data_IF_986240550277
#
_entry.id   IF_986240550277
#
_cell.length_a   1.000
_cell.length_b   1.000
_cell.length_c   1.000
_cell.angle_alpha   90.00
_cell.angle_beta   90.00
_cell.angle_gamma   90.00
#
_symmetry.space_group_name_H-M   'P 1'
#
loop_
_entity.id
_entity.type
_entity.pdbx_description
1 polymer ?
#
# COMPACT_ATOMS: atom_id res chain seq x y z
N UNK A 1 -14.89 45.51 -10.62
CA UNK A 1 -13.82 44.91 -11.03
C UNK A 1 -13.55 43.29 -10.40
N UNK A 2 -12.93 43.20 -11.55
CA UNK A 2 -13.56 41.71 -11.74
C UNK A 2 -12.61 40.62 -11.34
N UNK A 3 -13.17 40.07 -10.29
CA UNK A 3 -12.74 38.47 -9.64
C UNK A 3 -12.23 37.54 -10.29
N UNK A 4 -12.60 37.45 -12.12
CA UNK A 4 -12.85 36.66 -12.32
C UNK A 4 -11.61 36.30 -13.63
N UNK A 5 -10.21 37.09 -13.65
CA UNK A 5 -9.44 36.96 -14.31
C UNK A 5 -7.82 36.43 -13.45
N UNK A 6 -8.15 36.17 -12.11
CA UNK A 6 -6.65 35.24 -11.32
C UNK A 6 -6.79 34.45 -11.14
N UNK A 7 -7.92 33.06 -12.12
CA UNK A 7 -7.57 32.16 -11.82
C UNK A 7 -7.44 31.59 -12.91
N UNK A 8 -7.36 32.63 -14.25
CA UNK A 8 -6.70 32.08 -15.60
C UNK A 8 -5.38 31.42 -15.97
N UNK A 9 -4.47 32.32 -14.92
CA UNK A 9 -3.02 32.05 -15.11
C UNK A 9 -2.45 31.40 -14.22
N UNK A 10 -3.28 30.27 -12.91
CA UNK A 10 -2.13 29.81 -11.92
C UNK A 10 -1.43 28.78 -12.83
N UNK A 11 -0.44 28.61 -13.36
CA UNK A 11 -0.04 27.27 -14.05
C UNK A 11 0.82 26.21 -12.87
N UNK A 12 0.09 25.07 -12.61
CA UNK A 12 0.85 24.12 -12.15
C UNK A 12 0.34 24.18 -10.50
N UNK A 13 -0.30 24.22 -9.39
CA UNK A 13 -0.08 24.13 -8.19
C UNK A 13 0.03 22.78 -7.64
N UNK A 14 1.40 22.24 -7.04
CA UNK A 14 1.57 21.23 -6.62
C UNK A 14 0.92 21.08 -5.21
N UNK A 15 0.18 20.17 -5.39
CA UNK A 15 -0.91 20.13 -3.94
C UNK A 15 -0.07 19.25 -3.05
N UNK A 16 0.64 18.32 -2.77
CA UNK A 16 1.23 17.78 -2.21
C UNK A 16 2.31 17.14 -2.33
N UNK A 17 3.79 17.45 -1.95
CA UNK A 17 4.82 16.61 -1.90
C UNK A 17 4.65 15.63 -0.84
N UNK A 18 4.22 14.38 -1.03
CA UNK A 18 4.70 13.33 0.20
C UNK A 18 5.81 12.50 -0.31
N UNK A 19 6.63 11.50 -0.05
CA UNK A 19 7.59 10.72 -0.11
C UNK A 19 7.03 9.50 -1.02
N UNK A 20 5.77 9.65 -1.48
CA UNK A 20 4.96 8.23 -1.98
C UNK A 20 4.35 8.49 -3.32
N UNK A 21 4.76 9.49 -3.99
CA UNK A 21 4.14 10.56 -5.29
C UNK A 21 3.59 11.71 -5.03
N UNK A 22 3.29 12.84 -6.22
CA UNK A 22 3.11 13.92 -6.20
C UNK A 22 1.63 13.54 -7.09
N UNK A 23 0.67 14.61 -6.51
CA UNK A 23 -0.42 15.12 -7.55
C UNK A 23 -0.55 16.59 -8.39
N UNK A 24 -0.50 16.16 -9.59
CA UNK A 24 -0.37 17.09 -10.52
C UNK A 24 -1.73 17.85 -10.91
N UNK A 25 -2.36 19.17 -11.19
CA UNK A 25 -3.26 19.68 -11.48
C UNK A 25 -3.38 20.07 -12.49
N UNK A 26 -3.33 19.34 -13.77
CA UNK A 26 -3.02 19.71 -15.09
C UNK A 26 -3.96 20.56 -15.97
N UNK A 27 -4.71 21.76 -15.33
CA UNK A 27 -5.64 22.30 -15.46
C UNK A 27 -7.21 21.33 -15.30
N UNK A 28 -7.58 20.77 -15.69
CA UNK A 28 -8.71 19.84 -15.82
C UNK A 28 -9.00 18.77 -14.69
N UNK A 29 -8.15 17.87 -14.52
CA UNK A 29 -7.87 16.63 -13.81
C UNK A 29 -6.66 16.65 -12.87
N UNK A 30 -6.55 16.13 -11.71
CA UNK A 30 -5.44 15.70 -11.10
C UNK A 30 -4.72 14.51 -11.72
N UNK A 31 -3.62 14.94 -12.14
CA UNK A 31 -2.75 13.78 -12.85
C UNK A 31 -1.67 12.95 -12.60
N UNK A 32 -1.50 12.06 -12.05
CA UNK A 32 -0.55 11.03 -11.84
C UNK A 32 -0.25 10.85 -10.30
N UNK A 33 0.09 9.55 -9.93
CA UNK A 33 0.56 8.77 -9.15
C UNK A 33 2.49 8.75 -9.91
N UNK A 34 3.11 9.65 -9.58
CA UNK A 34 4.18 9.27 -10.31
C UNK A 34 5.04 9.45 -9.35
N UNK A 35 5.75 8.15 -8.44
CA UNK A 35 5.55 7.26 -8.74
C UNK A 35 4.35 6.41 -8.15
N UNK A 36 3.79 5.68 -7.91
CA UNK A 36 2.38 5.53 -7.76
C UNK A 36 2.09 5.04 -6.08
N UNK A 37 1.31 5.52 -5.10
CA UNK A 37 0.94 5.94 -4.44
C UNK A 37 0.95 4.54 -3.46
N UNK A 38 1.58 4.28 -2.17
CA UNK A 38 1.21 3.41 -1.14
C UNK A 38 0.14 3.67 -0.45
N UNK A 39 -0.35 2.19 0.10
CA UNK A 39 -1.53 2.25 0.96
C UNK A 39 -1.18 1.13 2.01
N UNK A 40 -2.28 0.92 2.82
CA UNK A 40 -1.79 0.21 3.72
C UNK A 40 -1.79 -1.60 3.51
N UNK A 41 -1.12 -2.60 4.20
CA UNK A 41 -0.69 -3.79 3.80
C UNK A 41 -2.29 -4.46 3.95
N UNK A 42 -2.72 -3.51 5.57
CA UNK A 42 -3.78 -4.33 5.97
C UNK A 42 -3.59 -5.56 6.82
N UNK A 43 -4.52 -6.12 7.80
CA UNK A 43 -4.17 -7.34 8.49
C UNK A 43 -4.39 -8.71 7.84
N UNK A 44 -4.44 -8.63 6.94
CA UNK A 44 -4.82 -9.84 6.05
C UNK A 44 -4.10 -10.32 5.18
N UNK A 45 -2.41 -9.75 4.96
CA UNK A 45 -1.96 -10.29 3.95
C UNK A 45 -1.55 -11.85 4.72
N UNK A 46 -0.75 -12.68 3.72
CA UNK A 46 -0.36 -13.62 4.14
C UNK A 46 0.91 -13.92 3.17
N UNK A 47 1.67 -14.36 3.25
CA UNK A 47 2.96 -14.51 2.87
C UNK A 47 3.07 -16.30 2.00
N UNK A 48 3.50 -16.38 0.57
CA UNK A 48 3.79 -17.86 0.29
C UNK A 48 2.46 -17.87 -0.72
N UNK A 49 1.20 -17.11 -1.09
CA UNK A 49 0.49 -17.23 -2.31
C UNK A 49 1.23 -17.81 -3.53
N UNK A 50 0.70 -18.88 -4.06
CA UNK A 50 1.18 -19.59 -4.97
C UNK A 50 1.25 -18.42 -6.51
N UNK A 51 2.33 -18.71 -7.35
CA UNK A 51 2.20 -18.01 -8.08
C UNK A 51 1.44 -19.05 -9.37
N UNK A 52 0.20 -17.92 -9.54
CA UNK A 52 -0.96 -17.90 -10.85
C UNK A 52 -1.45 -17.16 -11.23
N UNK A 53 -1.98 -16.88 -12.44
CA UNK A 53 -2.96 -15.92 -13.02
C UNK A 53 -4.75 -15.81 -12.56
N UNK A 54 -5.07 -17.02 -12.41
CA UNK A 54 -6.41 -17.34 -12.50
C UNK A 54 -6.56 -17.69 -10.76
N UNK A 55 -7.75 -16.82 -9.88
CA UNK A 55 -7.72 -17.00 -8.81
C UNK A 55 -9.06 -17.28 -8.24
N UNK A 56 -9.91 -17.28 -9.27
CA UNK A 56 -11.50 -17.71 -9.05
C UNK A 56 -11.26 -19.25 -8.70
N UNK A 57 -12.03 -19.50 -7.81
CA UNK A 57 -12.32 -21.18 -7.14
C UNK A 57 -13.08 -21.70 -8.12
N UNK A 58 -13.22 -22.69 -8.86
CA UNK A 58 -14.55 -22.93 -9.73
C UNK A 58 -15.69 -23.28 -10.00
N UNK A 59 -16.15 -22.47 -8.18
CA UNK A 59 -17.53 -22.75 -7.84
C UNK A 59 -17.65 -21.20 -7.41
N UNK A 60 -17.29 -20.26 -7.86
CA UNK A 60 -16.91 -18.82 -6.92
C UNK A 60 -18.68 -17.73 -7.95
N UNK A 61 -19.50 -17.71 -7.03
CA UNK A 61 -20.74 -16.78 -7.19
C UNK A 61 -20.20 -15.25 -7.33
N UNK A 62 -18.73 -15.14 -7.46
CA UNK A 62 -18.91 -13.43 -7.61
C UNK A 62 -18.23 -12.73 -9.06
N UNK A 63 -18.63 -11.67 -9.11
CA UNK A 63 -18.68 -10.95 -10.69
C UNK A 63 -17.31 -10.91 -11.27
N UNK A 64 -17.16 -11.89 -12.09
CA UNK A 64 -15.66 -12.21 -13.17
C UNK A 64 -15.17 -10.60 -13.29
N UNK A 65 -13.98 -10.55 -13.18
CA UNK A 65 -13.59 -8.97 -13.64
C UNK A 65 -11.58 -9.97 -13.77
N UNK A 66 -11.36 -9.02 -15.01
CA UNK A 66 -9.79 -9.20 -15.15
C UNK A 66 -8.72 -7.96 -14.77
N UNK A 67 -8.30 -8.36 -13.85
CA UNK A 67 -7.13 -6.75 -13.59
C UNK A 67 -5.96 -7.29 -14.76
N UNK A 68 -5.56 -6.34 -14.90
CA UNK A 68 -4.07 -6.15 -15.62
C UNK A 68 -3.82 -4.94 -15.87
N UNK A 69 -1.95 -4.46 -16.34
CA UNK A 69 -1.56 -3.67 -16.48
C UNK A 69 0.34 -3.84 -16.79
N UNK A 70 0.87 -3.13 -16.34
CA UNK A 70 2.09 -3.01 -16.29
C UNK A 70 2.86 -2.17 -15.23
N UNK A 71 4.16 -3.34 -15.13
CA UNK A 71 5.05 -2.24 -13.48
C UNK A 71 6.09 -1.76 -14.53
N UNK A 72 6.38 -0.52 -14.55
CA UNK A 72 7.26 0.99 -14.98
C UNK A 72 7.89 1.20 -13.62
N UNK A 73 9.28 1.55 -14.25
CA UNK A 73 10.76 2.31 -13.30
C UNK A 73 10.01 3.21 -12.97
N UNK A 74 10.38 4.12 -12.38
CA UNK A 74 10.52 5.77 -12.13
C UNK A 74 10.05 6.30 -13.03
N UNK A 75 10.69 6.04 -14.15
CA UNK A 75 10.56 7.23 -15.12
C UNK A 75 9.24 7.07 -16.00
N UNK A 76 8.11 6.08 -15.32
CA UNK A 76 7.02 5.58 -15.97
C UNK A 76 7.08 5.25 -17.77
N UNK A 77 7.79 4.74 -18.26
CA UNK A 77 8.06 3.91 -19.44
C UNK A 77 8.32 2.90 -19.19
N UNK A 78 9.61 2.65 -18.77
CA UNK A 78 10.64 1.41 -19.27
C UNK A 78 9.61 0.32 -17.99
N UNK A 79 9.32 -0.27 -18.87
CA UNK A 79 8.84 -1.65 -18.01
C UNK A 79 10.40 -2.56 -17.33
N UNK A 80 9.73 -3.20 -15.96
CA UNK A 80 10.12 -3.91 -15.00
C UNK A 80 10.38 -5.60 -15.15
N UNK A 81 11.11 -5.92 -15.84
CA UNK A 81 11.10 -7.36 -16.14
C UNK A 81 11.47 -7.86 -14.30
N UNK A 82 10.63 -9.33 -14.48
CA UNK A 82 10.59 -9.99 -13.10
C UNK A 82 10.72 -9.47 -11.71
N UNK A 83 10.02 -7.99 -11.82
CA UNK A 83 8.78 -8.08 -10.93
C UNK A 83 7.76 -9.26 -10.39
N UNK A 84 7.88 -9.26 -9.36
CA UNK A 84 7.03 -10.22 -8.61
C UNK A 84 5.41 -8.93 -8.27
N UNK A 85 4.44 -9.20 -8.59
CA UNK A 85 2.70 -8.73 -8.41
C UNK A 85 2.39 -9.92 -7.48
N UNK A 86 1.74 -9.36 -6.32
CA UNK A 86 1.12 -10.33 -5.39
C UNK A 86 -0.28 -9.68 -5.47
N UNK A 87 -1.21 -10.05 -5.19
CA UNK A 87 -3.22 -9.52 -4.67
C UNK A 87 -2.99 -10.47 -3.88
N UNK A 88 -4.12 -9.84 -3.21
CA UNK A 88 -5.17 -10.42 -2.34
C UNK A 88 -6.22 -9.43 -2.10
N UNK A 89 -7.67 -9.99 -1.76
CA UNK A 89 -8.93 -9.57 -2.00
C UNK A 89 -10.03 -10.43 -1.00
N UNK A 90 -11.05 -10.25 -0.30
CA UNK A 90 -11.88 -11.00 -0.19
C UNK A 90 -13.07 -11.98 -1.21
N UNK A 91 -13.66 -12.12 -0.74
CA UNK A 91 -14.50 -13.22 -1.50
C UNK A 91 -15.92 -12.32 -1.62
N UNK A 92 -16.91 -12.84 -1.89
CA UNK A 92 -18.44 -12.36 -2.29
C UNK A 92 -18.90 -12.34 -1.16
N UNK A 93 -18.46 -13.05 0.06
CA UNK A 93 -19.56 -13.33 1.19
C UNK A 93 -18.24 -12.47 2.23
N UNK A 94 -17.84 -11.42 1.65
CA UNK A 94 -16.38 -10.33 2.29
C UNK A 94 -15.75 -10.96 3.48
N UNK A 95 -15.34 -12.33 3.48
CA UNK A 95 -14.30 -13.68 3.86
C UNK A 95 -13.41 -13.04 3.34
N UNK A 96 -11.97 -13.31 3.87
CA UNK A 96 -10.48 -13.56 3.45
C UNK A 96 -9.80 -14.86 3.95
N UNK A 97 -9.43 -15.31 2.82
CA UNK A 97 -8.60 -16.85 3.20
C UNK A 97 -7.81 -16.37 3.75
N UNK A 98 -7.29 -16.86 5.37
CA UNK A 98 -6.35 -16.32 5.84
C UNK A 98 -6.03 -17.80 6.26
N UNK A 99 -6.25 -19.12 5.94
CA UNK A 99 -5.75 -20.03 6.51
C UNK A 99 -5.67 -21.62 5.86
N UNK A 100 -6.81 -21.35 4.55
CA UNK A 100 -6.61 -22.41 3.84
C UNK A 100 -5.46 -22.72 3.00
N UNK A 101 -5.27 -23.99 2.44
CA UNK A 101 -3.59 -24.20 1.69
C UNK A 101 -4.24 -23.69 0.17
N UNK A 102 -5.41 -23.33 -0.23
CA UNK A 102 -5.70 -23.35 -1.42
C UNK A 102 -5.32 -21.66 -1.49
N UNK A 103 -5.38 -21.05 -0.85
CA UNK A 103 -5.07 -19.30 -1.06
C UNK A 103 -5.98 -18.69 -1.90
N UNK A 104 -7.40 -19.02 -1.49
CA UNK A 104 -8.50 -18.36 -2.02
C UNK A 104 -8.56 -16.98 -2.61
N UNK A 105 -8.51 -16.18 -3.73
CA UNK A 105 -8.74 -14.65 -4.37
C UNK A 105 -6.97 -14.04 -3.38
N UNK A 106 -5.70 -14.94 -3.67
CA UNK A 106 -4.54 -14.89 -3.17
C UNK A 106 -3.84 -15.42 -4.52
N UNK A 107 -2.88 -14.61 -4.58
CA UNK A 107 -1.76 -15.23 -6.40
C UNK A 107 -0.71 -14.10 -6.35
N UNK A 108 0.40 -14.36 -6.76
CA UNK A 108 1.11 -14.09 -7.64
C UNK A 108 1.70 -14.05 -8.76
N UNK A 109 2.35 -13.74 -10.02
CA UNK A 109 3.36 -13.02 -11.23
C UNK A 109 4.46 -12.84 -11.34
N UNK A 110 5.12 -12.98 -11.86
CA UNK A 110 6.13 -12.28 -12.28
C UNK A 110 6.00 -12.03 -13.61
N UNK A 111 6.01 -10.55 -13.64
CA UNK A 111 6.08 -9.85 -14.82
C UNK A 111 7.49 -10.07 -15.98
N UNK A 112 7.25 -10.19 -17.31
CA UNK A 112 8.11 -10.53 -18.50
C UNK A 112 8.82 -9.44 -18.84
N UNK A 113 9.72 -9.23 -20.06
CA UNK A 113 10.15 -8.06 -20.45
C UNK A 113 9.48 -7.05 -20.50
N UNK A 114 8.06 -6.93 -21.15
CA UNK A 114 7.27 -6.03 -21.07
C UNK A 114 6.63 -5.39 -19.95
N UNK A 115 7.12 -5.77 -18.71
CA UNK A 115 6.71 -5.13 -17.61
C UNK A 115 4.85 -5.72 -17.34
N UNK A 116 4.34 -6.63 -18.10
CA UNK A 116 2.66 -7.18 -17.57
C UNK A 116 2.71 -8.11 -17.16
N UNK A 117 1.25 -7.96 -16.25
CA UNK A 117 0.67 -8.53 -15.42
C UNK A 117 -0.73 -8.97 -15.81
N UNK A 118 -1.38 -10.06 -15.58
CA UNK A 118 -3.11 -10.10 -15.68
C UNK A 118 -2.98 -11.36 -14.61
N UNK A 119 -4.48 -10.83 -14.03
CA UNK A 119 -5.21 -11.43 -13.22
C UNK A 119 -6.53 -11.82 -13.39
N UNK A 120 -7.12 -12.97 -13.54
CA UNK A 120 -8.78 -13.05 -13.48
C UNK A 120 -8.67 -13.69 -12.07
N UNK A 121 -10.06 -12.91 -11.51
CA UNK A 121 -10.39 -12.87 -10.02
C UNK A 121 -11.87 -12.60 -10.20
N UNK A 122 -12.70 -12.14 -8.85
CA UNK A 122 -13.79 -11.70 -9.05
C UNK A 122 -13.83 -10.26 -8.15
N UNK A 123 -14.53 -9.31 -8.93
CA UNK A 123 -14.76 -8.13 -8.07
C UNK A 123 -15.29 -8.49 -6.43
N UNK A 124 -14.38 -7.72 -5.43
CA UNK A 124 -14.57 -7.75 -4.21
C UNK A 124 -16.04 -7.20 -3.58
N UNK A 125 -16.26 -7.33 -2.32
CA UNK A 125 -17.24 -6.88 -2.06
C UNK A 125 -16.52 -5.58 -0.85
N UNK A 126 -17.54 -4.66 -0.41
CA UNK A 126 -17.26 -3.88 0.80
C UNK A 126 -17.19 -4.85 1.89
N UNK A 127 -16.60 -4.43 3.05
CA UNK A 127 -17.00 -5.70 4.45
C UNK A 127 -16.63 -4.94 5.31
N UNK A 128 -16.90 -5.50 6.99
CA UNK A 128 -16.34 -4.65 8.11
C UNK A 128 -15.19 -5.06 8.58
N UNK A 129 -13.95 -4.10 8.84
CA UNK A 129 -12.68 -4.53 9.29
C UNK A 129 -13.25 -4.99 10.72
N UNK A 130 -13.69 -4.94 11.46
CA UNK A 130 -14.51 -5.02 13.03
C UNK A 130 -16.10 -5.49 12.88
N UNK A 131 -16.21 -6.86 13.30
CA UNK A 131 -17.57 -7.33 12.85
C UNK A 131 -18.69 -6.47 13.83
N UNK A 132 -17.87 -6.19 15.13
CA UNK A 132 -19.26 -5.47 15.87
C UNK A 132 -19.04 -4.25 15.56
N UNK A 133 -18.45 -3.05 14.97
CA UNK A 133 -18.61 -1.21 14.80
C UNK A 133 -19.07 -1.31 13.16
N UNK A 134 -19.91 -0.61 13.35
CA UNK A 134 -20.54 -0.74 12.01
C UNK A 134 -20.23 0.57 11.16
N UNK A 135 -19.05 1.74 12.23
CA UNK A 135 -18.23 2.30 11.22
C UNK A 135 -16.81 1.91 10.92
N UNK A 136 -17.03 0.80 10.83
CA UNK A 136 -15.42 0.31 10.27
C UNK A 136 -15.25 -0.32 8.99
N UNK A 137 -16.85 0.12 8.24
CA UNK A 137 -17.03 -0.08 6.70
C UNK A 137 -16.05 0.09 5.98
N UNK A 138 -15.22 -0.88 5.49
CA UNK A 138 -14.53 -0.54 4.39
C UNK A 138 -14.88 -0.33 2.64
N UNK A 139 -14.42 0.12 1.83
CA UNK A 139 -14.74 -0.08 0.28
C UNK A 139 -14.46 -1.29 0.03
N UNK A 140 -14.82 -2.01 -1.15
CA UNK A 140 -14.70 -3.03 -1.82
C UNK A 140 -13.16 -2.66 -2.87
N UNK A 141 -12.30 -3.39 -2.30
CA UNK A 141 -10.52 -3.03 -2.82
C UNK A 141 -9.80 -4.62 -2.99
N UNK A 142 -8.71 -4.21 -3.72
CA UNK A 142 -7.77 -4.99 -4.07
C UNK A 142 -5.95 -4.65 -3.55
N UNK A 143 -5.80 -5.28 -2.75
CA UNK A 143 -4.51 -5.41 -1.98
C UNK A 143 -3.51 -5.58 -3.24
N UNK A 144 -2.53 -4.99 -3.31
CA UNK A 144 -1.51 -5.28 -4.39
C UNK A 144 -0.20 -4.74 -4.18
N UNK A 145 0.59 -5.95 -4.13
CA UNK A 145 2.66 -5.69 -3.43
C UNK A 145 3.37 -5.75 -4.60
N UNK A 146 3.98 -5.21 -4.80
CA UNK A 146 5.17 -4.90 -5.90
C UNK A 146 6.57 -5.11 -5.34
N UNK A 147 6.86 -6.21 -6.02
CA UNK A 147 8.65 -6.56 -5.49
C UNK A 147 9.22 -6.76 -6.45
N UNK A 148 10.26 -5.76 -6.40
CA UNK A 148 11.37 -5.84 -7.44
C UNK A 148 12.63 -5.86 -6.95
N UNK A 149 13.74 -6.72 -7.20
CA UNK A 149 14.83 -7.42 -6.68
C UNK A 149 15.74 -5.55 -6.46
N UNK A 150 16.30 -5.22 -5.44
CA UNK A 150 17.09 -4.50 -4.83
C UNK A 150 16.35 -3.58 -4.82
N UNK A 151 14.75 -3.09 -5.20
CA UNK A 151 14.26 -2.33 -4.52
C UNK A 151 13.62 -2.39 -3.67
N UNK A 152 12.39 -1.67 -2.77
CA UNK A 152 11.85 -1.74 -2.00
C UNK A 152 10.38 -1.89 -2.43
N UNK A 153 9.69 -2.81 -1.68
CA UNK A 153 8.30 -3.02 -2.17
C UNK A 153 7.55 -2.18 -2.18
N UNK A 154 6.37 -2.08 -3.16
CA UNK A 154 5.76 -1.27 -3.00
C UNK A 154 4.29 -2.01 -2.61
N UNK A 155 3.84 -1.38 -1.72
CA UNK A 155 2.27 -2.01 -0.67
C UNK A 155 1.18 -0.64 -1.46
N UNK A 156 0.16 -1.37 -1.76
CA UNK A 156 -0.85 -0.40 -2.50
C UNK A 156 -2.47 -1.27 -2.40
N UNK A 157 -3.17 -0.36 -2.77
CA UNK A 157 -4.60 -0.83 -2.85
C UNK A 157 -5.11 -0.08 -4.09
N UNK A 158 -6.10 -1.01 -4.52
CA UNK A 158 -7.14 -0.85 -5.78
C UNK A 158 -8.63 -0.72 -5.29
N UNK A 159 -8.95 0.60 -5.48
CA UNK A 159 -10.92 1.18 -4.95
C UNK A 159 -11.15 0.82 -6.71
N UNK A 160 -12.44 0.90 -6.24
CA UNK A 160 -13.39 0.96 -7.63
C UNK A 160 -14.69 2.31 -7.88
N UNK A 161 -14.35 3.17 -8.51
CA UNK A 161 -15.23 4.47 -8.92
C UNK A 161 -16.64 4.28 -8.82
N UNK A 162 -17.34 5.22 -7.78
CA UNK A 162 -18.53 4.90 -7.57
C UNK A 162 -19.02 3.84 -6.55
N UNK A 163 -17.88 3.13 -5.85
CA UNK A 163 -18.35 2.20 -4.66
C UNK A 163 -18.54 2.53 -3.73
N UNK A 164 -19.48 2.00 -3.33
CA UNK A 164 -19.81 2.57 -1.50
C UNK A 164 -18.36 2.30 -0.78
N UNK A 165 -18.80 3.59 0.22
CA UNK A 165 -17.55 3.60 0.86
C UNK A 165 -16.23 4.40 0.79
N UNK A 166 -16.40 4.37 -0.31
CA UNK A 166 -14.92 5.07 -1.24
C UNK A 166 -14.29 6.37 -0.61
N UNK A 167 -15.74 7.24 -0.73
CA UNK A 167 -15.45 8.59 -0.03
C UNK A 167 -15.59 8.67 1.70
N UNK A 168 -16.19 7.58 2.25
CA UNK A 168 -16.11 8.11 3.74
C UNK A 168 -14.96 6.90 4.51
N UNK A 169 -14.13 6.00 3.17
CA UNK A 169 -13.00 5.47 3.68
C UNK A 169 -11.64 6.48 4.19
N UNK A 170 -11.16 6.23 5.10
CA UNK A 170 -9.95 7.29 5.40
C UNK A 170 -8.72 6.75 4.57
N UNK A 171 -8.96 5.72 3.48
CA UNK A 171 -7.96 5.61 2.67
C UNK A 171 -7.84 5.77 1.42
N UNK A 172 -9.34 5.16 1.22
CA UNK A 172 -9.69 5.30 -0.19
C UNK A 172 -10.04 6.66 -0.44
N UNK A 173 -11.10 7.94 0.28
CA UNK A 173 -11.25 9.05 0.66
C UNK A 173 -9.90 9.90 0.68
N UNK A 174 -8.30 9.56 0.60
CA UNK A 174 -7.47 10.15 0.73
C UNK A 174 -6.83 10.99 -0.33
N UNK A 175 -6.10 12.13 -0.46
CA UNK A 175 -5.96 12.53 -1.78
C UNK A 175 -4.99 12.26 -2.81
N UNK A 176 -3.69 10.93 -1.93
CA UNK A 176 -2.78 10.26 -2.48
C UNK A 176 -3.70 8.96 -3.50
N UNK A 177 -5.08 8.53 -2.98
CA UNK A 177 -5.63 7.79 -3.54
C UNK A 177 -6.10 7.72 -4.81
N UNK A 178 -6.60 9.14 -5.52
CA UNK A 178 -7.05 9.40 -6.47
C UNK A 178 -6.59 8.49 -7.97
N UNK A 179 -5.71 8.00 -8.00
CA UNK A 179 -5.28 7.63 -9.18
C UNK A 179 -5.74 6.06 -8.71
N UNK A 180 -6.06 5.50 -7.80
CA UNK A 180 -6.18 3.62 -7.13
C UNK A 180 -7.52 3.80 -7.36
N UNK A 181 -8.44 4.92 -7.68
CA UNK A 181 -9.80 4.51 -7.40
C UNK A 181 -10.25 4.49 -8.90
N UNK A 182 -10.16 3.35 -9.64
CA UNK A 182 -10.27 2.95 -11.09
C UNK A 182 -11.93 2.65 -11.80
N UNK A 183 -11.94 3.09 -12.95
CA UNK A 183 -13.29 2.12 -13.57
C UNK A 183 -12.94 1.21 -13.83
N UNK A 184 -14.19 0.49 -13.77
CA UNK A 184 -14.44 -1.19 -14.62
C UNK A 184 -15.18 -0.59 -16.03
N UNK A 185 -14.05 -1.45 -17.26
CA UNK A 185 -14.60 -1.42 -18.32
C UNK A 185 -15.17 -2.75 -18.81
N UNK A 186 -15.65 -2.75 -19.77
CA UNK A 186 -15.85 -4.14 -20.40
C UNK A 186 -14.91 -4.40 -21.90
N UNK A 187 -14.48 -5.53 -21.20
CA UNK A 187 -13.48 -5.76 -22.74
C UNK A 187 -14.05 -6.37 -23.77
N UNK A 188 -13.42 -7.26 -24.87
CA UNK A 188 -14.34 -7.46 -26.21
C UNK A 188 -14.99 -8.89 -25.81
N UNK A 189 -14.42 -9.75 -25.03
CA UNK A 189 -15.77 -10.73 -24.08
C UNK A 189 -16.41 -10.26 -23.71
N UNK A 190 -17.20 -8.94 -23.20
CA UNK A 190 -18.21 -8.79 -22.28
C UNK A 190 -17.37 -8.92 -20.56
N UNK A 191 -16.20 -8.75 -20.64
CA UNK A 191 -16.00 -9.76 -19.25
C UNK A 191 -15.39 -7.87 -18.05
N UNK A 192 -15.65 -7.98 -17.26
CA UNK A 192 -15.22 -6.63 -17.01
C UNK A 192 -13.87 -6.80 -16.57
N UNK A 193 -13.24 -5.47 -16.87
CA UNK A 193 -11.68 -5.20 -16.71
C UNK A 193 -11.45 -4.12 -16.07
N UNK A 194 -10.04 -3.68 -15.36
CA UNK A 194 -9.61 -3.38 -14.66
C UNK A 194 -8.06 -2.93 -15.38
N UNK A 195 -7.80 -1.52 -15.67
CA UNK A 195 -6.48 -1.26 -16.05
C UNK A 195 -6.39 -0.79 -14.91
N UNK A 196 -4.92 -1.10 -14.60
CA UNK A 196 -3.83 -0.17 -13.67
C UNK A 196 -2.40 -0.84 -13.44
N UNK A 197 -1.70 0.66 -14.33
CA UNK A 197 -0.32 0.63 -14.44
C UNK A 197 0.39 1.19 -13.02
N UNK A 198 1.30 0.60 -12.62
CA UNK A 198 2.34 0.82 -11.41
C UNK A 198 3.54 1.30 -11.82
N UNK A 199 3.58 2.70 -11.43
CA UNK A 199 4.80 3.12 -11.32
C UNK A 199 6.15 3.07 -9.95
N UNK A 200 7.20 2.49 -10.23
CA UNK A 200 7.83 2.21 -9.60
C UNK A 200 8.35 3.59 -8.59
N UNK A 201 8.69 3.80 -7.22
CA UNK A 201 9.31 4.81 -7.01
C UNK A 201 10.77 4.41 -6.84
N UNK A 202 11.17 6.04 -6.78
CA UNK A 202 12.83 5.82 -6.46
C UNK A 202 13.38 5.31 -5.85
N UNK A 203 14.81 4.44 -5.64
CA UNK A 203 14.83 3.90 -4.60
C UNK A 203 15.86 4.90 -4.12
N UNK A 204 15.33 4.45 -2.27
CA UNK A 204 16.74 5.05 -1.46
C UNK A 204 17.13 4.17 -0.75
N UNK A 205 18.29 4.16 -1.12
CA UNK A 205 19.47 2.96 -0.27
C UNK A 205 19.11 3.02 1.04
N UNK A 206 19.05 2.02 1.34
CA UNK A 206 19.09 1.58 2.91
C UNK A 206 19.60 0.73 3.52
N UNK A 207 20.91 1.35 4.32
CA UNK A 207 22.24 0.31 4.96
C UNK A 207 21.44 -1.20 5.86
N UNK A 208 21.94 -2.04 5.53
CA UNK A 208 21.08 -3.37 5.61
C UNK A 208 21.48 -3.28 7.43
N UNK A 209 22.84 -2.71 7.57
CA UNK A 209 23.50 -2.34 8.91
C UNK A 209 22.29 -1.42 10.17
N UNK A 210 21.63 -0.67 9.47
CA UNK A 210 20.53 0.14 9.87
C UNK A 210 19.36 -0.67 10.50
N UNK A 211 18.59 -1.55 9.39
CA UNK A 211 17.75 -2.70 9.71
C UNK A 211 17.79 -3.36 10.71
N UNK A 212 19.65 -3.61 11.32
CA UNK A 212 19.74 -4.70 11.88
C UNK A 212 19.41 -3.53 13.79
N UNK A 213 20.13 -2.54 13.30
CA UNK A 213 19.92 -1.47 14.64
C UNK A 213 18.74 -1.16 14.96
N UNK A 214 17.96 -0.77 13.83
CA UNK A 214 16.45 -0.33 14.69
C UNK A 214 14.92 -1.63 14.79
N UNK A 215 15.47 -2.69 14.17
CA UNK A 215 14.59 -3.95 14.59
C UNK A 215 14.54 -3.97 15.75
N UNK A 216 13.62 -4.63 16.79
CA UNK A 216 13.70 -5.10 17.65
C UNK A 216 12.31 -4.17 18.68
N UNK A 217 12.31 -4.43 20.47
CA UNK A 217 11.65 -4.43 21.12
C UNK A 217 11.88 -2.65 21.66
N UNK A 218 10.63 -1.82 21.51
CA UNK A 218 10.83 -0.76 22.12
C UNK A 218 9.65 -0.76 23.25
N UNK A 219 10.12 0.07 24.34
CA UNK A 219 9.28 0.72 25.46
C UNK A 219 8.84 1.76 25.08
N UNK A 220 7.57 2.06 25.12
CA UNK A 220 7.26 3.56 24.86
C UNK A 220 6.33 4.66 25.68
N UNK A 221 5.70 3.94 26.85
CA UNK A 221 5.15 4.35 28.12
C UNK A 221 3.92 3.84 28.20
N UNK A 222 3.58 4.48 29.50
CA UNK A 222 2.02 3.76 29.73
C UNK A 222 1.91 2.17 29.33
N UNK A 223 2.93 1.11 29.41
CA UNK A 223 2.54 -0.08 29.15
C UNK A 223 2.52 -0.44 27.77
N UNK A 224 2.89 0.71 27.21
CA UNK A 224 2.98 -0.01 25.93
C UNK A 224 4.40 -0.08 25.17
N UNK A 225 4.24 -1.44 23.84
CA UNK A 225 5.50 -1.50 23.54
C UNK A 225 5.00 -1.89 21.75
N UNK A 226 6.30 -1.65 21.41
CA UNK A 226 6.26 -1.48 19.70
C UNK A 226 7.44 -1.97 19.26
N UNK A 227 6.90 -3.20 18.51
CA UNK A 227 7.80 -4.16 18.15
C UNK A 227 8.36 -3.51 16.37
N UNK A 228 9.48 -3.63 16.35
CA UNK A 228 9.59 -3.32 14.55
C UNK A 228 10.78 -4.87 14.38
N UNK A 229 10.18 -5.32 13.32
CA UNK A 229 10.66 -6.51 12.63
C UNK A 229 10.59 -6.63 11.04
N UNK A 230 11.79 -6.88 10.46
CA UNK A 230 12.15 -6.91 9.18
C UNK A 230 11.63 -8.29 8.49
N UNK A 231 11.08 -8.16 7.46
CA UNK A 231 10.73 -9.46 6.42
C UNK A 231 10.91 -9.08 5.23
N UNK A 232 11.58 -9.57 4.82
CA UNK A 232 11.91 -9.54 3.48
C UNK A 232 12.53 -8.04 3.35
N UNK A 233 11.42 -7.01 2.34
CA UNK A 233 12.40 -5.87 1.91
C UNK A 233 11.34 -4.71 2.75
N UNK A 234 10.74 -5.05 3.76
CA UNK A 234 9.76 -4.58 4.67
C UNK A 234 9.77 -4.44 5.99
N UNK A 235 9.34 -3.23 6.84
CA UNK A 235 9.96 -3.02 7.72
C UNK A 235 8.50 -2.97 8.74
N UNK A 236 8.04 -4.06 9.38
CA UNK A 236 6.80 -3.79 9.87
C UNK A 236 6.51 -3.64 11.12
N UNK A 237 5.50 -2.23 11.91
CA UNK A 237 5.73 -2.12 12.81
C UNK A 237 4.20 -3.16 13.60
N UNK A 238 4.30 -3.57 15.29
CA UNK A 238 3.59 -3.76 16.22
C UNK A 238 3.14 -3.13 16.70
N UNK A 239 2.12 -3.13 17.33
CA UNK A 239 1.71 -2.34 18.81
C UNK A 239 0.99 -3.16 19.31
N UNK A 240 1.84 -3.92 20.69
CA UNK A 240 1.41 -4.88 21.76
C UNK A 240 1.22 -5.83 21.42
N UNK A 241 2.06 -6.20 20.18
CA UNK A 241 1.94 -7.56 19.50
C UNK A 241 1.19 -7.63 18.31
N UNK A 242 -0.17 -6.61 17.86
CA UNK A 242 -0.61 -6.75 16.86
C UNK A 242 -0.13 -5.49 15.86
N UNK A 243 0.05 -6.40 14.68
CA UNK A 243 0.41 -5.66 13.29
C UNK A 243 -0.58 -4.45 12.89
N UNK A 244 0.10 -3.58 13.07
CA UNK A 244 -0.35 -2.10 12.67
C UNK A 244 0.37 -1.54 11.16
N UNK A 245 1.00 -1.83 11.10
CA UNK A 245 1.45 -1.13 9.13
C UNK A 245 3.12 -1.63 8.89
N UNK A 246 2.98 -1.92 7.72
CA UNK A 246 3.95 -1.93 6.62
C UNK A 246 4.53 -0.76 6.55
N UNK A 247 5.90 -0.69 6.42
CA UNK A 247 6.96 1.03 6.91
C UNK A 247 7.84 1.12 5.47
N UNK A 248 7.63 1.98 5.03
CA UNK A 248 8.86 2.42 3.60
C UNK A 248 9.74 3.13 4.01
N UNK A 249 10.71 2.90 3.83
CA UNK A 249 12.05 3.81 3.84
C UNK A 249 12.20 5.17 3.19
N UNK A 250 12.20 6.10 4.03
CA UNK A 250 11.79 7.48 3.27
C UNK A 250 12.93 8.46 3.18
N UNK A 251 13.96 7.66 3.75
CA UNK A 251 15.60 8.83 4.01
C UNK A 251 15.64 8.94 5.89
N UNK A 252 16.63 9.82 6.07
CA UNK A 252 17.20 9.70 7.16
C UNK A 252 16.72 9.08 8.18
N UNK A 253 16.98 8.04 8.66
CA UNK A 253 16.39 7.14 9.79
C UNK A 253 14.81 7.22 9.76
N UNK A 254 14.50 7.97 8.29
CA UNK A 254 12.65 7.68 8.83
C UNK A 254 12.06 6.70 8.08
N UNK A 255 10.98 6.26 8.26
CA UNK A 255 9.72 5.54 7.75
C UNK A 255 8.60 5.97 7.57
N UNK A 256 7.79 5.28 6.93
CA UNK A 256 6.68 6.22 6.81
C UNK A 256 5.65 4.34 6.54
N UNK A 257 4.19 4.45 7.17
CA UNK A 257 3.31 3.22 6.49
C UNK A 257 2.32 4.25 4.74
N UNK A 258 1.43 3.43 4.99
CA UNK A 258 0.25 4.09 3.70
C UNK A 258 -0.40 4.94 4.34
N UNK A 259 -0.35 6.30 3.06
CA UNK A 259 -1.22 7.25 3.21
C UNK A 259 -0.02 8.50 4.25
N UNK A 260 1.39 7.82 4.16
CA UNK A 260 2.11 9.05 5.42
C UNK A 260 2.33 8.86 6.46
N UNK A 261 1.04 7.31 7.22
CA UNK A 261 1.26 7.41 8.85
C UNK A 261 1.25 5.39 8.93
N UNK A 262 1.86 5.42 10.18
CA UNK A 262 2.46 5.86 11.29
C UNK A 262 3.40 6.51 10.54
N UNK A 263 4.35 7.51 10.73
CA UNK A 263 5.68 8.27 10.40
C UNK A 263 7.02 7.87 11.45
N UNK A 264 7.72 7.01 11.12
CA UNK A 264 8.69 6.65 12.17
C UNK A 264 9.88 7.28 11.96
N UNK A 265 10.63 7.75 13.01
CA UNK A 265 11.70 8.07 13.02
C UNK A 265 13.13 7.18 13.94
N UNK A 266 14.29 6.84 13.77
CA UNK A 266 14.62 6.44 14.56
C UNK A 266 15.89 7.55 14.80
N UNK A 267 16.74 7.31 15.68
CA UNK A 267 17.66 8.23 16.19
C UNK A 267 18.60 7.05 16.78
N UNK A 268 19.96 7.04 16.11
CA UNK A 268 20.66 6.27 16.71
C UNK A 268 22.11 6.77 17.65
N UNK A 269 21.75 6.68 18.60
CA UNK A 269 22.73 7.36 19.55
C UNK A 269 24.29 6.41 19.96
N UNK A 270 25.09 7.44 20.51
CA UNK A 270 26.50 7.29 20.35
C UNK A 270 26.91 6.56 21.61
N UNK A 271 26.48 5.96 22.32
CA UNK A 271 26.45 4.66 23.50
C UNK A 271 26.01 3.46 22.88
N UNK A 272 25.31 3.62 21.56
CA UNK A 272 24.53 2.42 20.94
C UNK A 272 23.06 2.16 21.57
N UNK A 273 22.53 2.93 22.19
CA UNK A 273 20.73 2.76 22.06
C UNK A 273 20.28 3.53 20.90
N UNK A 274 18.57 3.46 20.83
CA UNK A 274 18.48 3.43 19.47
C UNK A 274 16.89 4.09 20.03
N UNK A 275 16.86 5.32 19.93
CA UNK A 275 15.31 6.38 20.42
C UNK A 275 14.69 5.98 19.37
N UNK A 276 13.30 5.99 19.28
CA UNK A 276 11.94 5.69 18.32
C UNK A 276 11.58 7.10 18.62
N UNK A 277 10.68 7.86 17.56
CA UNK A 277 9.36 8.65 17.83
C UNK A 277 8.52 7.78 16.36
N UNK A 278 7.16 7.75 16.87
CA UNK A 278 6.08 7.20 16.03
C UNK A 278 5.12 8.11 15.91
N UNK A 279 5.04 8.86 15.09
CA UNK A 279 3.55 9.41 14.55
C UNK A 279 2.82 8.80 14.42
N UNK A 280 1.68 8.16 15.26
CA UNK A 280 0.82 7.11 14.90
C UNK A 280 -0.44 7.99 13.78
N UNK A 281 -0.63 8.68 13.78
CA UNK A 281 -1.78 10.09 13.50
C UNK A 281 -1.51 11.43 13.91
N UNK A 282 -1.95 12.18 13.63
CA UNK A 282 -1.93 13.81 13.21
C UNK A 282 -2.02 14.11 15.28
N UNK A 283 -2.24 13.49 15.84
CA UNK A 283 -2.68 13.62 16.93
C UNK A 283 -2.43 12.59 18.12
N UNK A 284 -1.71 11.54 17.58
CA UNK A 284 -0.65 10.59 18.43
C UNK A 284 0.70 10.15 17.98
N UNK A 285 1.19 10.37 19.21
CA UNK A 285 2.70 10.13 19.07
C UNK A 285 3.59 9.43 20.73
N UNK A 286 3.83 8.52 19.92
CA UNK A 286 4.89 7.70 20.70
C UNK A 286 6.41 8.32 21.02
N UNK A 287 7.07 7.78 22.43
CA UNK A 287 8.92 8.04 22.22
C UNK A 287 9.06 6.79 22.76
N UNK A 288 9.89 6.24 22.46
CA UNK A 288 10.09 4.97 23.08
C UNK A 288 12.03 4.89 23.13
N UNK A 289 12.42 4.04 23.29
CA UNK A 289 14.11 3.44 23.71
C UNK A 289 13.51 1.76 23.31
N UNK A 290 14.72 1.70 22.59
CA UNK A 290 14.85 0.24 22.18
C UNK A 290 15.72 -0.61 23.47
N UNK A 291 15.11 -1.83 23.82
CA UNK A 291 14.94 -2.91 24.76
C UNK A 291 16.48 -3.24 24.23
N UNK A 292 17.48 -3.07 25.06
CA UNK A 292 18.80 -3.93 25.23
C UNK A 292 18.49 -5.44 25.56
N UNK A 293 18.60 -6.33 24.81
CA UNK A 293 19.15 -7.93 25.30
C UNK A 293 20.42 -7.26 26.48
N UNK A 294 20.11 -7.35 27.77
CA UNK A 294 20.95 -7.71 28.51
C UNK A 294 21.55 -9.21 28.20
N UNK A 295 22.80 -9.73 27.55
CA UNK A 295 23.13 -10.89 27.01
C UNK A 295 23.78 -11.73 28.69
#
# INVERSE_FOLDING_TARGET
MQRRTFIKNSTMAVISISAFGTLNWNGKNFEGDTPTTTDILGPFYRPGAPLRANLRPQHSNGTPIVLKGNIFKENGKTPVNDALVEIWHCDENEVYDNTSDEYRYRGGQRTKADGKYEFKSILPVPYKAVPSDDSSWRPAHIHMRVSVPGQQDLITQIYFKGGKYVDSDRWASAPQAVNRILTTTKNSSGESEILFNVIMSKEIPLDLKVYEKITGLYDVGDNNFIEFIKSDDLLFMKLNGQLRASLKYIGHNTFEGGIGYPKVTFELQTDGSVKVNVQQTTDKTYNGIKYLKYD
#
